data_IF_305501797280
#
_entry.id   IF_305501797280
#
_cell.length_a   1.000
_cell.length_b   1.000
_cell.length_c   1.000
_cell.angle_alpha   90.00
_cell.angle_beta   90.00
_cell.angle_gamma   90.00
#
_symmetry.space_group_name_H-M   'P 1'
#
loop_
_entity.id
_entity.type
_entity.pdbx_description
1 polymer ?
#
# COMPACT_ATOMS: atom_id res chain seq x y z
N UNK A 1 -41.85 -87.41 50.06
CA UNK A 1 -41.09 -86.56 51.29
C UNK A 1 -40.33 -85.17 51.25
N UNK A 2 -40.64 -84.14 52.08
CA UNK A 2 -40.35 -82.84 51.76
C UNK A 2 -39.88 -82.02 50.78
N UNK A 3 -40.61 -80.89 49.72
CA UNK A 3 -40.35 -79.70 50.79
C UNK A 3 -39.22 -79.30 50.03
N UNK A 4 -38.96 -77.93 49.04
CA UNK A 4 -38.60 -76.73 49.17
C UNK A 4 -38.85 -75.88 48.35
N UNK A 5 -39.05 -74.38 48.27
CA UNK A 5 -39.49 -73.37 47.52
C UNK A 5 -38.63 -73.01 46.40
N UNK A 6 -39.66 -72.09 45.83
CA UNK A 6 -39.07 -71.15 44.60
C UNK A 6 -38.82 -69.49 45.41
N UNK A 7 -37.40 -69.23 44.81
CA UNK A 7 -36.95 -67.78 44.70
C UNK A 7 -37.79 -67.35 43.17
N UNK A 8 -38.36 -66.49 43.36
CA UNK A 8 -38.52 -65.81 42.52
C UNK A 8 -37.31 -64.14 42.46
N UNK A 9 -36.69 -64.30 41.03
CA UNK A 9 -35.75 -63.56 41.14
C UNK A 9 -36.77 -62.07 39.83
N UNK A 10 -36.51 -61.19 40.19
CA UNK A 10 -37.48 -59.62 39.81
C UNK A 10 -36.14 -59.54 39.05
N UNK A 11 -35.32 -58.82 37.72
CA UNK A 11 -34.58 -58.41 36.90
C UNK A 11 -35.12 -56.93 36.89
N UNK A 12 -34.73 -55.68 37.80
CA UNK A 12 -35.00 -54.56 37.24
C UNK A 12 -33.89 -54.29 36.13
N UNK A 13 -34.36 -53.71 34.90
CA UNK A 13 -33.67 -52.83 33.95
C UNK A 13 -33.29 -51.90 34.02
N UNK A 14 -32.22 -51.27 34.79
CA UNK A 14 -31.92 -49.84 34.65
C UNK A 14 -31.79 -49.45 32.86
N UNK A 15 -32.29 -48.72 32.15
CA UNK A 15 -32.27 -47.94 30.83
C UNK A 15 -31.50 -46.72 31.39
N UNK A 16 -30.40 -46.89 31.10
CA UNK A 16 -29.20 -45.72 31.34
C UNK A 16 -29.26 -44.87 29.56
N UNK A 17 -29.98 -43.41 29.85
CA UNK A 17 -29.93 -42.88 28.90
C UNK A 17 -28.71 -42.23 28.44
N UNK A 18 -27.93 -42.64 27.43
CA UNK A 18 -26.68 -41.64 27.28
C UNK A 18 -27.21 -40.29 26.89
N UNK A 19 -27.58 -39.24 27.07
CA UNK A 19 -27.48 -37.96 26.43
C UNK A 19 -25.91 -38.02 25.72
N UNK A 20 -26.39 -38.24 24.44
CA UNK A 20 -25.22 -37.89 23.47
C UNK A 20 -25.25 -36.31 23.18
N UNK A 21 -24.83 -34.92 24.05
CA UNK A 21 -24.24 -33.86 24.12
C UNK A 21 -23.99 -33.74 22.53
N UNK A 22 -23.94 -32.44 21.48
CA UNK A 22 -23.67 -32.55 20.53
C UNK A 22 -22.51 -31.61 20.97
N UNK A 23 -21.23 -32.44 20.50
CA UNK A 23 -19.78 -31.77 21.30
C UNK A 23 -19.71 -30.74 19.60
N UNK A 24 -20.06 -29.78 20.07
CA UNK A 24 -19.66 -28.42 19.46
C UNK A 24 -18.53 -27.94 19.35
N UNK A 25 -17.93 -28.52 17.78
CA UNK A 25 -16.62 -28.02 17.15
C UNK A 25 -15.91 -26.96 18.15
N UNK A 26 -15.38 -26.83 18.95
CA UNK A 26 -14.61 -25.78 18.96
C UNK A 26 -13.83 -25.52 18.26
N UNK A 27 -12.91 -24.12 17.76
CA UNK A 27 -12.07 -23.78 16.85
C UNK A 27 -11.42 -24.63 17.39
N UNK A 28 -10.42 -25.37 16.45
CA UNK A 28 -9.13 -25.88 16.60
C UNK A 28 -8.03 -25.13 17.05
N UNK A 29 -7.79 -24.56 18.02
CA UNK A 29 -6.59 -23.21 19.23
C UNK A 29 -5.58 -23.00 18.07
N UNK A 30 -5.93 -22.52 17.57
CA UNK A 30 -4.27 -21.81 17.35
C UNK A 30 -3.07 -21.71 18.22
N UNK A 31 -3.30 -21.93 19.71
CA UNK A 31 -2.76 -21.62 21.03
C UNK A 31 -1.62 -22.38 21.28
N UNK A 32 0.02 -21.51 20.84
CA UNK A 32 0.99 -21.63 20.87
C UNK A 32 1.70 -22.25 19.33
N UNK A 33 1.29 -22.23 18.51
CA UNK A 33 1.63 -21.86 16.73
C UNK A 33 2.88 -20.72 17.20
N UNK A 34 4.06 -20.68 16.29
CA UNK A 34 4.64 -19.57 15.71
C UNK A 34 4.42 -19.45 14.24
N UNK A 35 4.66 -18.11 13.56
CA UNK A 35 4.22 -18.24 12.34
C UNK A 35 5.08 -17.12 12.04
N UNK A 36 6.18 -17.27 10.90
CA UNK A 36 6.94 -16.25 10.36
C UNK A 36 6.74 -15.64 9.23
N UNK A 37 6.83 -13.78 9.28
CA UNK A 37 6.08 -12.78 8.48
C UNK A 37 7.38 -12.38 7.88
N UNK A 38 7.51 -12.43 6.67
CA UNK A 38 7.95 -11.55 5.77
C UNK A 38 7.55 -10.34 5.36
N UNK A 39 7.83 -8.81 6.06
CA UNK A 39 7.61 -7.97 5.60
C UNK A 39 8.65 -6.60 5.49
N UNK A 40 8.19 -5.54 5.33
CA UNK A 40 9.01 -4.44 5.11
C UNK A 40 9.57 -3.59 5.95
N UNK A 41 10.84 -3.47 6.18
CA UNK A 41 11.62 -3.11 7.12
C UNK A 41 11.49 -1.22 7.19
N UNK A 42 11.52 -0.85 8.55
CA UNK A 42 11.24 0.70 9.08
C UNK A 42 10.05 0.33 9.94
N UNK A 43 9.32 1.74 9.84
CA UNK A 43 8.25 2.23 10.00
C UNK A 43 6.61 1.48 10.14
N UNK A 44 6.43 0.62 9.37
CA UNK A 44 5.91 -0.49 9.73
C UNK A 44 5.69 -1.46 10.06
N UNK A 45 7.49 -1.87 9.87
CA UNK A 45 7.86 -3.38 11.27
C UNK A 45 7.57 -2.59 12.85
N UNK A 46 8.02 -1.21 12.94
CA UNK A 46 7.75 -0.52 14.27
C UNK A 46 6.13 -0.56 14.58
N UNK A 47 5.55 0.19 14.11
CA UNK A 47 3.65 0.06 14.39
C UNK A 47 3.40 -1.38 14.68
N UNK A 48 4.02 -2.58 13.64
CA UNK A 48 3.58 -3.86 14.04
C UNK A 48 4.26 -4.34 15.21
N UNK A 49 5.67 -4.09 15.57
CA UNK A 49 5.95 -4.72 16.81
C UNK A 49 5.65 -4.08 18.17
N UNK A 50 5.12 -2.65 17.83
CA UNK A 50 4.44 -2.06 18.71
C UNK A 50 2.93 -2.91 19.06
N UNK A 51 2.03 -3.70 18.31
CA UNK A 51 0.71 -3.91 18.76
C UNK A 51 1.01 -5.26 18.73
N UNK A 52 2.33 -6.21 18.36
CA UNK A 52 1.88 -7.53 18.03
C UNK A 52 2.22 -7.91 19.49
N UNK A 53 2.83 -7.69 20.80
CA UNK A 53 2.05 -8.34 22.18
C UNK A 53 0.74 -8.55 22.14
N UNK A 54 -0.53 -7.38 21.61
CA UNK A 54 -1.75 -7.59 22.19
C UNK A 54 -2.14 -8.72 21.06
N UNK A 55 -1.84 -8.97 20.09
CA UNK A 55 -2.26 -9.90 19.11
C UNK A 55 -1.86 -11.21 19.55
N UNK A 56 -0.29 -11.93 20.14
CA UNK A 56 -0.24 -12.87 20.72
C UNK A 56 -0.74 -13.22 21.82
N UNK A 57 -1.04 -12.00 23.22
CA UNK A 57 -1.30 -12.76 23.88
C UNK A 57 -2.90 -12.51 23.95
N UNK A 58 -3.98 -12.25 22.83
CA UNK A 58 -5.09 -12.85 22.74
C UNK A 58 -5.07 -14.15 22.22
N UNK A 59 -4.00 -14.65 21.38
CA UNK A 59 -4.15 -15.48 20.27
C UNK A 59 -3.25 -16.88 20.57
N UNK A 60 -2.23 -16.67 21.75
CA UNK A 60 -1.55 -17.38 21.53
C UNK A 60 -0.42 -18.37 20.49
N UNK A 61 -0.83 -16.76 19.37
CA UNK A 61 0.13 -17.04 18.03
C UNK A 61 1.14 -16.36 18.34
N UNK A 62 2.41 -16.68 18.02
CA UNK A 62 4.42 -16.21 18.27
C UNK A 62 3.91 -15.80 16.91
N UNK A 63 4.98 -14.51 16.51
CA UNK A 63 5.06 -14.25 15.45
C UNK A 63 6.49 -13.86 14.98
N UNK A 64 7.19 -14.70 14.38
CA UNK A 64 8.54 -14.24 13.94
C UNK A 64 8.74 -12.90 12.77
N UNK A 65 9.57 -11.71 13.27
CA UNK A 65 9.33 -11.06 11.83
C UNK A 65 10.36 -11.07 11.07
N UNK A 66 11.08 -11.15 9.95
CA UNK A 66 11.97 -11.12 8.91
C UNK A 66 11.45 -10.05 7.81
N UNK A 67 12.42 -8.72 8.52
CA UNK A 67 12.05 -7.96 7.92
C UNK A 67 13.04 -7.40 6.63
N UNK A 68 12.98 -6.61 5.37
CA UNK A 68 13.94 -6.67 4.46
C UNK A 68 13.75 -5.04 3.82
N UNK A 69 14.50 -4.41 3.51
CA UNK A 69 14.74 -2.75 2.97
C UNK A 69 13.83 -3.51 1.54
N UNK A 70 13.23 -2.01 1.07
CA UNK A 70 11.63 -2.13 0.06
C UNK A 70 12.58 -2.98 -1.50
N UNK A 71 13.79 -2.17 -1.60
CA UNK A 71 14.26 -2.81 -2.74
C UNK A 71 14.67 -4.41 -2.63
N UNK A 72 14.89 -5.24 -1.67
CA UNK A 72 15.68 -6.53 -1.43
C UNK A 72 14.13 -7.30 -1.16
N UNK A 73 13.12 -6.63 -0.36
CA UNK A 73 11.99 -7.59 -0.36
C UNK A 73 11.43 -8.67 -1.21
N UNK A 74 10.81 -8.05 -2.40
CA UNK A 74 10.44 -8.84 -3.28
C UNK A 74 11.47 -9.92 -3.87
N UNK A 75 12.61 -9.39 -3.89
CA UNK A 75 13.58 -10.99 -4.09
C UNK A 75 13.61 -11.85 -3.43
N UNK A 76 13.41 -11.30 -1.84
CA UNK A 76 13.89 -12.37 -0.92
C UNK A 76 12.72 -12.97 -0.65
N UNK A 77 11.19 -12.67 -1.12
CA UNK A 77 10.17 -13.49 -0.85
C UNK A 77 10.05 -14.20 -1.64
N UNK A 78 10.31 -13.88 -3.67
CA UNK A 78 10.45 -14.68 -4.41
C UNK A 78 11.32 -16.24 -4.30
N UNK A 79 12.90 -15.63 -3.79
CA UNK A 79 13.70 -16.90 -3.64
C UNK A 79 13.22 -17.65 -2.56
N UNK A 80 12.76 -17.38 -1.21
CA UNK A 80 12.11 -18.15 -0.07
C UNK A 80 11.27 -19.13 -0.90
N UNK A 81 9.91 -18.40 -1.24
CA UNK A 81 8.73 -19.39 -2.26
C UNK A 81 9.19 -20.20 -2.78
N UNK A 82 10.06 -19.84 -4.03
CA UNK A 82 10.44 -20.79 -4.90
C UNK A 82 11.53 -22.55 -4.08
N UNK A 83 12.16 -21.73 -3.29
CA UNK A 83 12.87 -22.88 -2.83
C UNK A 83 12.42 -23.50 -1.76
N UNK A 84 11.39 -23.35 -1.46
CA UNK A 84 10.20 -24.26 -0.34
C UNK A 84 10.31 -23.68 0.48
N UNK A 85 10.60 -22.57 0.96
CA UNK A 85 10.03 -20.96 1.74
C UNK A 85 10.09 -21.40 3.01
N UNK A 86 10.29 -20.54 4.10
CA UNK A 86 10.19 -20.46 5.44
C UNK A 86 9.03 -19.42 5.63
N UNK A 87 8.08 -18.90 5.02
CA UNK A 87 7.48 -18.15 5.50
C UNK A 87 6.05 -18.43 5.71
N UNK A 88 4.96 -18.44 6.25
CA UNK A 88 3.85 -18.30 6.51
C UNK A 88 2.82 -17.17 5.74
N UNK A 89 3.58 -16.27 6.29
CA UNK A 89 2.93 -14.60 5.68
C UNK A 89 3.98 -13.48 5.22
N UNK A 90 2.94 -13.37 3.90
CA UNK A 90 3.99 -12.13 3.23
C UNK A 90 3.37 -10.90 3.03
N UNK A 91 3.93 -9.55 3.72
CA UNK A 91 3.53 -8.24 3.83
C UNK A 91 4.14 -7.76 2.03
N UNK A 92 3.28 -7.66 1.42
CA UNK A 92 3.52 -7.70 0.08
C UNK A 92 3.12 -5.95 -0.89
N UNK A 93 3.85 -5.54 -1.51
CA UNK A 93 3.35 -4.51 -2.26
C UNK A 93 2.18 -5.03 -3.69
N UNK A 94 1.29 -4.42 -4.13
CA UNK A 94 0.01 -5.24 -4.87
C UNK A 94 0.63 -5.55 -6.04
N UNK A 95 1.51 -4.53 -6.55
CA UNK A 95 2.21 -5.23 -8.16
C UNK A 95 2.96 -6.50 -7.65
N UNK A 96 3.61 -7.21 -6.70
CA UNK A 96 3.94 -8.36 -6.42
C UNK A 96 3.40 -9.56 -6.38
N UNK A 97 1.37 -9.57 -6.63
CA UNK A 97 0.29 -10.45 -6.35
C UNK A 97 0.88 -11.26 -7.89
N UNK A 98 0.46 -10.73 -8.89
CA UNK A 98 0.36 -11.27 -10.36
C UNK A 98 1.86 -12.38 -10.36
N UNK A 99 3.27 -12.13 -9.95
CA UNK A 99 3.68 -13.07 -9.90
C UNK A 99 4.45 -14.08 -9.19
N UNK A 100 3.43 -13.68 -7.55
CA UNK A 100 3.93 -14.67 -6.68
C UNK A 100 2.32 -14.92 -6.53
N UNK A 101 1.70 -15.33 -7.18
CA UNK A 101 0.27 -15.91 -6.82
C UNK A 101 0.27 -17.32 -7.27
N UNK A 102 1.12 -18.37 -7.87
CA UNK A 102 1.30 -19.34 -8.14
C UNK A 102 2.11 -20.12 -6.48
N UNK A 103 2.38 -19.22 -5.58
CA UNK A 103 3.16 -19.69 -4.46
C UNK A 103 1.98 -18.89 -2.99
N UNK A 104 0.97 -18.34 -3.70
CA UNK A 104 0.03 -17.66 -2.23
C UNK A 104 -0.88 -18.78 -2.67
N UNK A 105 -1.53 -19.31 -1.28
CA UNK A 105 -3.19 -19.52 -0.77
C UNK A 105 -4.74 -18.89 -1.35
N UNK A 106 -5.28 -19.38 -2.11
CA UNK A 106 -6.22 -18.73 -2.24
C UNK A 106 -7.47 -18.63 -1.40
N UNK A 107 -7.38 -17.39 -1.14
CA UNK A 107 -9.00 -16.46 -0.08
C UNK A 107 -9.93 -16.49 -0.38
N UNK A 108 -10.35 -16.70 -1.75
CA UNK A 108 -12.01 -16.17 -1.64
C UNK A 108 -12.41 -16.71 -0.71
N UNK A 109 -12.68 -18.14 -0.28
CA UNK A 109 -13.92 -18.80 0.70
C UNK A 109 -13.18 -18.08 2.30
N UNK A 110 -12.28 -18.11 2.69
CA UNK A 110 -11.72 -16.89 3.95
C UNK A 110 -12.53 -15.75 3.80
N UNK A 111 -12.20 -14.91 2.56
CA UNK A 111 -12.89 -13.41 2.46
C UNK A 111 -13.85 -14.09 3.05
N UNK A 112 -14.54 -14.39 2.49
CA UNK A 112 -16.54 -14.75 3.03
C UNK A 112 -16.43 -14.59 4.43
N UNK A 113 -15.49 -14.75 5.37
CA UNK A 113 -15.66 -14.20 6.99
C UNK A 113 -15.84 -12.71 7.53
N UNK A 114 -14.86 -12.16 6.56
CA UNK A 114 -14.73 -10.98 6.54
C UNK A 114 -16.02 -10.00 6.26
N UNK A 115 -16.30 -8.94 7.27
CA UNK A 115 -17.44 -7.48 6.99
C UNK A 115 -16.60 -6.89 5.67
N UNK A 116 -17.01 -7.69 4.79
CA UNK A 116 -16.10 -6.73 3.03
C UNK A 116 -17.02 -5.51 3.21
N UNK A 117 -18.05 -5.34 3.40
CA UNK A 117 -19.11 -3.54 2.89
C UNK A 117 -17.85 -3.13 3.77
N UNK A 118 -17.60 -2.87 5.05
CA UNK A 118 -16.71 -2.08 5.54
C UNK A 118 -15.19 -1.48 5.21
N UNK A 119 -14.88 -2.49 3.82
CA UNK A 119 -13.47 -2.42 3.23
C UNK A 119 -13.91 -1.30 2.10
N UNK A 120 -12.95 -0.25 1.55
CA UNK A 120 -12.70 0.42 0.31
C UNK A 120 -12.44 -0.98 -0.59
N UNK A 121 -13.74 -0.73 -1.81
CA UNK A 121 -14.01 -1.66 -2.96
C UNK A 121 -12.30 -1.75 -3.01
N UNK A 122 -11.70 -0.79 -3.70
CA UNK A 122 -10.25 -0.57 -4.61
C UNK A 122 -9.12 -1.67 -3.72
N UNK A 123 -9.35 -1.36 -2.27
CA UNK A 123 -8.22 -2.17 -1.55
C UNK A 123 -8.37 -3.61 -1.69
N UNK A 124 -9.83 -3.99 -1.76
CA UNK A 124 -9.97 -5.26 -1.89
C UNK A 124 -9.30 -6.14 -2.95
N UNK A 125 -9.45 -5.40 -4.01
CA UNK A 125 -9.20 -5.44 -5.19
C UNK A 125 -7.96 -5.76 -5.52
N UNK A 126 -7.16 -4.83 -4.62
CA UNK A 126 -5.48 -4.81 -4.85
C UNK A 126 -5.31 -6.05 -4.70
N UNK A 127 -5.29 -7.13 -3.62
CA UNK A 127 -5.25 -8.51 -3.45
C UNK A 127 -5.90 -9.89 -4.26
N UNK A 128 -6.46 -9.16 -5.56
CA UNK A 128 -6.86 -10.32 -6.20
C UNK A 128 -6.30 -10.34 -7.76
N UNK A 129 -6.16 -11.23 -8.24
CA UNK A 129 -5.28 -11.79 -9.33
C UNK A 129 -5.99 -12.62 -10.48
N UNK A 130 -6.65 -12.66 -11.70
CA UNK A 130 -7.45 -13.37 -12.43
C UNK A 130 -8.57 -14.11 -11.49
N UNK A 131 -9.43 -12.90 -11.39
CA UNK A 131 -10.44 -13.65 -9.81
C UNK A 131 -9.94 -14.41 -8.99
N UNK A 132 -9.26 -14.58 -8.24
CA UNK A 132 -8.83 -15.33 -7.46
C UNK A 132 -8.12 -14.30 -6.34
N UNK A 133 -8.31 -14.04 -5.47
CA UNK A 133 -8.19 -13.15 -4.03
C UNK A 133 -6.89 -13.91 -3.56
N UNK A 134 -5.85 -13.36 -3.03
CA UNK A 134 -4.34 -13.71 -2.87
C UNK A 134 -4.18 -12.86 -1.33
N UNK A 135 -4.56 -12.25 -1.60
CA UNK A 135 -4.13 -10.99 -0.44
C UNK A 135 -5.20 -10.49 0.22
N UNK A 136 -4.97 -10.09 1.78
CA UNK A 136 -5.57 -9.01 2.50
C UNK A 136 -5.23 -7.57 2.51
N UNK A 137 -5.84 -6.60 2.02
CA UNK A 137 -5.67 -5.66 1.86
C UNK A 137 -5.38 -5.26 3.55
N UNK A 138 -3.87 -4.13 3.97
CA UNK A 138 -3.81 -3.41 5.24
C UNK A 138 -3.28 -2.35 5.77
N UNK A 139 -2.88 -2.06 4.24
CA UNK A 139 -2.63 -0.39 4.38
C UNK A 139 -2.47 0.09 2.78
N UNK A 140 -3.75 0.69 2.96
CA UNK A 140 -4.00 1.31 1.86
C UNK A 140 -3.07 2.36 1.68
N UNK A 141 -2.61 3.05 0.25
CA UNK A 141 -1.71 4.19 0.01
C UNK A 141 -2.41 4.98 -1.35
N UNK A 142 -2.29 5.63 -1.75
CA UNK A 142 -2.21 6.64 -3.06
C UNK A 142 -1.74 7.90 -2.54
N UNK A 143 -1.41 8.50 -3.86
CA UNK A 143 -0.81 9.91 -4.20
C UNK A 143 -2.07 10.75 -4.10
N UNK A 144 -1.10 11.94 -3.70
CA UNK A 144 -2.11 13.39 -3.21
C UNK A 144 -0.92 14.29 -3.34
N UNK A 145 -1.72 15.44 -3.30
CA UNK A 145 -1.31 17.24 -3.48
C UNK A 145 -1.34 17.32 -2.00
N UNK A 146 0.16 17.51 -1.17
CA UNK A 146 0.74 18.17 -0.06
C UNK A 146 0.61 19.71 -0.67
N UNK A 147 -0.07 20.92 -0.18
CA UNK A 147 0.23 22.14 -0.62
C UNK A 147 0.18 23.12 0.53
N UNK A 148 1.21 24.03 1.04
CA UNK A 148 0.83 25.55 1.65
C UNK A 148 -0.01 25.53 1.86
N UNK A 149 -1.61 25.30 2.58
CA UNK A 149 -2.47 26.36 2.90
C UNK A 149 -2.16 27.68 2.94
N UNK A 150 -0.90 28.35 3.57
CA UNK A 150 -0.67 29.85 4.22
C UNK A 150 -0.34 30.38 2.90
N UNK A 151 0.53 29.75 2.42
CA UNK A 151 0.84 30.57 0.95
C UNK A 151 0.17 30.45 -0.22
N UNK A 152 -0.87 29.59 -0.14
CA UNK A 152 -2.10 29.67 -1.22
C UNK A 152 -2.89 31.28 -0.71
N UNK A 153 -3.59 30.77 0.50
CA UNK A 153 -4.33 32.12 1.01
C UNK A 153 -3.52 33.28 0.91
N UNK A 154 -2.41 33.27 1.02
CA UNK A 154 -1.43 35.25 0.93
C UNK A 154 -1.98 35.25 -0.64
N UNK A 155 -1.78 34.40 -1.22
CA UNK A 155 -1.65 34.73 -2.90
C UNK A 155 -3.16 34.65 -4.09
N UNK A 156 -4.19 34.14 -2.71
CA UNK A 156 -5.26 33.61 -3.37
C UNK A 156 -5.54 32.99 -4.25
N UNK A 157 -4.79 32.16 -4.06
CA UNK A 157 -4.56 30.94 -5.01
C UNK A 157 -5.77 29.89 -4.57
N UNK A 158 -5.84 29.24 -5.08
CA UNK A 158 -7.43 27.66 -4.53
C UNK A 158 -6.02 26.33 -5.23
N UNK A 159 -6.18 25.02 -4.43
CA UNK A 159 -5.44 24.07 -4.61
C UNK A 159 -5.75 23.79 -6.29
N UNK A 160 -5.07 23.78 -6.45
CA UNK A 160 -4.77 22.90 -8.04
C UNK A 160 -5.69 22.17 -8.70
N UNK A 161 -6.50 22.03 -9.12
CA UNK A 161 -7.47 20.62 -9.99
C UNK A 161 -7.04 20.14 -10.93
N UNK A 162 -5.89 20.93 -12.01
CA UNK A 162 -5.46 20.40 -12.97
C UNK A 162 -3.93 20.86 -13.28
N UNK A 163 -3.31 20.07 -14.29
CA UNK A 163 -2.23 19.62 -14.01
C UNK A 163 -1.10 21.32 -14.55
N UNK A 164 -2.39 22.03 -15.77
CA UNK A 164 -2.10 23.19 -15.99
C UNK A 164 -2.05 24.58 -14.69
N UNK A 165 -3.07 24.10 -13.99
CA UNK A 165 -3.18 24.76 -12.53
C UNK A 165 -1.89 24.51 -11.97
N UNK A 166 -1.26 23.57 -11.78
CA UNK A 166 -0.12 23.24 -10.72
C UNK A 166 1.21 23.30 -11.53
N UNK A 167 1.46 23.88 -12.65
CA UNK A 167 2.12 24.31 -13.26
C UNK A 167 2.55 25.78 -13.04
N UNK A 168 1.03 26.59 -13.27
CA UNK A 168 0.97 28.08 -12.89
C UNK A 168 0.90 28.24 -11.34
N UNK A 169 0.62 27.59 -10.36
CA UNK A 169 0.81 27.59 -9.28
C UNK A 169 2.54 27.48 -8.52
N UNK A 170 3.00 26.17 -9.28
CA UNK A 170 4.51 26.06 -8.78
C UNK A 170 5.46 27.05 -9.23
N UNK A 171 4.76 27.75 -10.48
CA UNK A 171 5.59 29.00 -11.09
C UNK A 171 5.04 29.96 -9.94
N UNK A 172 4.00 30.73 -9.88
CA UNK A 172 3.89 31.90 -9.25
C UNK A 172 4.40 31.52 -7.51
N UNK A 173 4.80 30.60 -7.12
CA UNK A 173 5.41 30.11 -5.83
C UNK A 173 6.70 29.87 -5.87
N UNK A 174 7.50 29.82 -6.44
CA UNK A 174 8.46 29.61 -7.21
C UNK A 174 9.12 30.93 -6.56
N UNK A 175 10.15 31.16 -5.21
CA UNK A 175 11.16 32.24 -5.13
C UNK A 175 12.64 31.48 -4.62
N UNK A 176 13.12 31.00 -5.37
CA UNK A 176 14.71 30.78 -4.84
C UNK A 176 15.83 31.66 -4.19
N UNK A 177 15.22 33.22 -4.20
CA UNK A 177 16.21 34.04 -3.71
C UNK A 177 15.54 34.01 -2.26
N UNK A 178 14.78 33.46 -1.36
CA UNK A 178 13.89 32.99 -0.47
C UNK A 178 14.04 31.53 -0.03
N UNK A 179 14.45 30.86 -0.90
CA UNK A 179 14.63 29.16 -0.59
C UNK A 179 13.59 28.73 -0.77
N UNK A 180 12.14 29.21 -1.12
CA UNK A 180 11.19 28.66 -1.56
C UNK A 180 11.20 27.83 -3.68
N UNK A 181 10.56 27.17 -3.10
CA UNK A 181 10.44 26.25 -4.18
C UNK A 181 8.80 26.02 -4.92
N UNK A 182 8.24 26.25 -5.76
CA UNK A 182 7.22 25.56 -6.24
C UNK A 182 6.39 24.50 -6.14
N UNK A 183 7.23 23.40 -6.22
CA UNK A 183 7.14 22.08 -6.07
C UNK A 183 8.52 21.00 -5.39
N UNK A 184 7.80 20.06 -4.34
CA UNK A 184 9.03 18.87 -4.65
C UNK A 184 8.24 17.59 -4.59
N UNK A 185 9.27 16.97 -5.85
CA UNK A 185 9.39 15.66 -5.90
C UNK A 185 10.27 15.20 -6.44
N UNK A 186 10.24 13.60 -6.48
CA UNK A 186 11.76 13.24 -6.85
C UNK A 186 12.31 13.28 -8.70
N UNK A 187 13.79 13.31 -8.90
CA UNK A 187 14.36 13.63 -9.87
C UNK A 187 15.42 12.62 -9.95
N UNK A 188 15.89 11.78 -9.04
CA UNK A 188 16.65 10.93 -8.93
C UNK A 188 16.52 9.65 -9.45
N UNK A 189 17.23 8.49 -9.54
CA UNK A 189 17.21 7.18 -10.22
C UNK A 189 16.44 6.34 -9.26
N UNK A 190 15.38 6.95 -8.52
CA UNK A 190 14.45 5.95 -7.82
C UNK A 190 13.03 5.53 -8.48
N UNK A 191 12.44 4.77 -7.92
CA UNK A 191 11.20 4.12 -8.28
C UNK A 191 10.29 5.45 -8.65
N UNK A 192 10.37 6.19 -7.38
CA UNK A 192 9.24 7.12 -7.04
C UNK A 192 9.60 8.17 -8.08
N UNK A 193 10.57 8.29 -8.98
CA UNK A 193 10.72 9.48 -9.73
C UNK A 193 9.96 8.50 -11.40
N UNK A 194 10.04 7.48 -11.60
CA UNK A 194 9.11 6.71 -12.29
C UNK A 194 8.10 6.99 -12.58
N UNK A 195 7.32 6.73 -11.57
CA UNK A 195 5.97 6.67 -10.78
C UNK A 195 5.37 7.88 -10.72
N UNK A 196 6.17 9.33 -10.25
CA UNK A 196 5.53 10.76 -10.95
C UNK A 196 5.17 10.85 -12.08
N UNK A 197 6.40 10.14 -13.20
CA UNK A 197 6.38 10.62 -14.55
C UNK A 197 5.06 9.89 -14.93
N UNK A 198 4.76 8.55 -15.04
CA UNK A 198 4.09 7.89 -15.36
C UNK A 198 2.56 8.50 -14.45
N UNK A 199 2.11 9.10 -13.57
CA UNK A 199 1.58 9.48 -13.18
C UNK A 199 1.21 11.09 -13.65
N UNK A 200 1.77 11.52 -14.03
CA UNK A 200 1.44 12.49 -15.12
C UNK A 200 0.88 12.07 -16.41
N UNK A 201 1.90 11.25 -17.10
CA UNK A 201 1.57 10.53 -18.25
C UNK A 201 -0.02 9.96 -18.33
N UNK A 202 -0.50 9.21 -17.23
CA UNK A 202 -1.49 8.41 -17.02
C UNK A 202 -3.11 9.36 -16.82
N UNK A 203 -2.55 10.66 -16.46
CA UNK A 203 -4.21 11.82 -16.27
C UNK A 203 -4.06 12.15 -17.71
N UNK A 204 -3.03 12.42 -18.61
CA UNK A 204 -2.80 13.10 -19.95
C UNK A 204 -3.95 11.44 -21.26
N UNK A 205 -4.32 10.26 -20.43
CA UNK A 205 -4.18 9.17 -20.84
C UNK A 205 -3.53 7.78 -21.85
N UNK A 206 -2.75 8.74 -21.35
CA UNK A 206 -0.99 7.07 -22.00
C UNK A 206 -1.43 5.94 -20.77
N UNK A 207 -0.93 4.79 -21.75
CA UNK A 207 -1.26 3.18 -20.65
C UNK A 207 0.54 3.32 -20.95
N UNK A 208 0.87 2.48 -19.79
CA UNK A 208 2.50 1.90 -19.44
C UNK A 208 2.34 0.46 -20.37
N UNK A 209 1.20 -0.27 -20.42
CA UNK A 209 1.10 -1.29 -21.24
C UNK A 209 -0.68 -1.52 -22.15
N UNK A 210 -0.29 -1.69 -23.29
CA UNK A 210 -1.79 -1.91 -23.68
C UNK A 210 -1.62 -2.64 -25.03
N UNK A 211 -2.79 -3.46 -25.00
CA UNK A 211 -3.17 -4.82 -25.98
C UNK A 211 -1.68 -5.31 -25.91
N UNK A 212 -1.23 -5.78 -24.56
CA UNK A 212 -0.35 -6.50 -24.41
C UNK A 212 1.50 -5.83 -24.72
N UNK A 213 1.14 -4.99 -24.95
CA UNK A 213 2.73 -3.90 -25.56
C UNK A 213 2.64 -2.58 -24.59
N UNK A 214 4.31 -2.23 -24.99
CA UNK A 214 4.51 -1.37 -24.19
C UNK A 214 4.02 -0.08 -24.74
N UNK A 215 3.61 1.42 -24.54
CA UNK A 215 2.72 2.48 -24.83
C UNK A 215 2.94 3.41 -24.63
N UNK A 216 3.95 3.48 -23.76
CA UNK A 216 3.88 5.18 -22.99
C UNK A 216 4.17 5.78 -24.48
N UNK A 217 5.07 5.57 -25.17
CA UNK A 217 5.54 6.44 -26.61
C UNK A 217 4.07 6.70 -27.42
N UNK A 218 3.60 7.62 -26.88
CA UNK A 218 1.94 8.18 -27.29
C UNK A 218 1.89 9.66 -27.21
N UNK A 219 1.26 10.55 -27.91
CA UNK A 219 0.88 11.71 -27.53
C UNK A 219 0.56 12.24 -26.45
N UNK A 220 -0.20 11.28 -25.75
CA UNK A 220 -0.81 11.55 -24.25
C UNK A 220 0.63 11.65 -23.23
N UNK A 221 1.70 10.21 -23.87
CA UNK A 221 3.32 10.21 -22.87
C UNK A 221 3.54 11.04 -23.40
N UNK A 222 3.88 11.92 -24.46
CA UNK A 222 4.67 12.79 -24.54
C UNK A 222 3.98 14.22 -23.68
N UNK A 223 3.23 14.28 -23.79
CA UNK A 223 2.17 15.33 -23.24
C UNK A 223 2.69 15.31 -21.11
N UNK A 224 2.21 14.17 -20.99
CA UNK A 224 2.32 13.62 -19.42
C UNK A 224 4.27 14.42 -19.35
N UNK A 225 4.81 13.74 -19.66
CA UNK A 225 6.12 13.48 -20.10
C UNK A 225 6.62 14.67 -19.63
N UNK A 226 6.23 15.72 -21.05
CA UNK A 226 6.68 17.49 -20.46
C UNK A 226 6.41 18.24 -19.61
N UNK A 227 4.90 17.73 -18.99
CA UNK A 227 4.79 18.14 -17.74
C UNK A 227 5.41 18.03 -16.62
N UNK A 228 5.94 16.86 -16.49
CA UNK A 228 6.87 16.28 -15.64
C UNK A 228 8.36 17.34 -15.78
N UNK A 229 8.88 17.18 -16.76
CA UNK A 229 9.96 17.58 -17.13
C UNK A 229 9.84 19.31 -16.76
N UNK A 230 8.84 19.71 -16.97
CA UNK A 230 8.32 20.90 -16.57
C UNK A 230 8.24 21.69 -15.22
N UNK A 231 7.78 20.90 -14.42
CA UNK A 231 8.17 20.92 -12.77
C UNK A 231 8.99 20.60 -12.33
N UNK A 232 9.83 19.97 -12.84
CA UNK A 232 11.80 19.63 -12.22
C UNK A 232 12.10 21.63 -12.68
N UNK A 233 11.65 22.61 -13.25
CA UNK A 233 12.12 23.42 -13.09
C UNK A 233 11.75 24.48 -12.03
N UNK A 234 10.82 23.89 -11.18
CA UNK A 234 10.71 24.78 -10.12
C UNK A 234 10.62 24.06 -9.02
N UNK A 235 11.34 22.94 -8.85
CA UNK A 235 12.31 22.29 -7.64
C UNK A 235 13.27 22.68 -6.90
N UNK A 236 13.36 22.10 -5.87
CA UNK A 236 14.62 22.56 -5.07
C UNK A 236 16.18 22.07 -6.37
N UNK A 237 17.28 22.54 -6.30
CA UNK A 237 18.20 22.31 -6.85
C UNK A 237 18.67 21.20 -7.14
N UNK A 238 18.79 20.44 -5.55
CA UNK A 238 19.33 19.07 -5.51
C UNK A 238 18.17 18.06 -5.81
N UNK A 239 16.93 18.55 -6.35
CA UNK A 239 16.04 16.95 -6.52
C UNK A 239 16.59 15.99 -7.09
N UNK A 240 17.67 15.92 -8.08
CA UNK A 240 18.19 14.59 -8.35
C UNK A 240 19.09 13.85 -7.39
N UNK A 241 18.71 14.16 -6.25
CA UNK A 241 19.11 13.67 -5.04
C UNK A 241 18.11 12.98 -4.57
N UNK A 242 17.39 13.30 -4.37
CA UNK A 242 15.96 13.21 -3.85
C UNK A 242 15.26 11.98 -3.76
N UNK A 243 14.51 10.96 -2.21
CA UNK A 243 13.98 10.11 -2.35
C UNK A 243 13.08 10.13 -1.68
N UNK A 244 12.02 9.25 -1.36
CA UNK A 244 10.72 9.60 -0.86
C UNK A 244 10.76 10.82 0.57
N UNK A 245 11.34 10.34 1.28
CA UNK A 245 11.71 10.70 2.84
C UNK A 245 12.36 12.70 2.03
N UNK A 246 12.91 12.49 1.08
CA UNK A 246 13.58 14.15 1.00
C UNK A 246 12.63 15.09 0.25
N UNK A 247 11.56 14.55 -0.38
CA UNK A 247 10.58 14.83 -0.82
C UNK A 247 9.78 15.64 0.81
N UNK A 248 9.25 14.45 1.85
CA UNK A 248 8.72 14.89 2.87
C UNK A 248 9.46 16.30 3.84
N UNK A 249 11.17 16.50 3.78
CA UNK A 249 11.68 16.93 4.57
C UNK A 249 11.44 18.64 3.89
N UNK A 250 11.43 18.72 2.33
CA UNK A 250 11.65 19.56 1.88
C UNK A 250 10.00 20.30 1.83
N UNK A 251 8.70 19.82 2.71
CA UNK A 251 7.89 20.33 2.94
C UNK A 251 7.72 20.80 4.62
N UNK A 252 8.28 19.58 5.42
CA UNK A 252 8.45 20.38 6.74
C UNK A 252 9.52 21.26 6.78
N UNK A 253 10.74 21.50 5.95
CA UNK A 253 11.38 22.80 6.09
C UNK A 253 11.01 23.95 5.53
N UNK A 254 9.83 23.95 5.04
CA UNK A 254 8.91 25.22 4.61
C UNK A 254 9.59 25.33 3.47
N UNK A 255 10.36 24.51 2.19
CA UNK A 255 11.99 24.73 1.19
C UNK A 255 10.38 24.76 -0.47
N UNK A 256 9.24 23.68 -0.17
CA UNK A 256 8.34 23.54 -1.15
C UNK A 256 7.05 23.98 -0.54
N UNK A 257 6.49 24.86 -1.83
CA UNK A 257 5.27 25.52 -1.20
C UNK A 257 4.09 24.21 -1.53
N UNK A 258 4.30 23.12 -2.53
CA UNK A 258 3.30 22.24 -3.12
C UNK A 258 4.80 20.58 -2.85
N UNK A 259 4.00 19.78 -3.08
CA UNK A 259 4.52 17.87 -3.37
C UNK A 259 3.46 17.34 -3.77
N UNK A 260 3.50 16.65 -4.76
CA UNK A 260 2.88 14.93 -4.94
C UNK A 260 3.45 14.06 -4.03
N UNK A 261 2.93 13.54 -3.29
CA UNK A 261 3.36 12.55 -2.17
C UNK A 261 2.19 11.73 -1.99
N UNK A 262 2.65 10.29 -1.54
CA UNK A 262 2.07 9.17 -1.24
C UNK A 262 1.81 9.90 0.22
N UNK A 263 0.11 9.70 0.72
CA UNK A 263 -0.51 9.80 1.76
C UNK A 263 0.25 9.18 2.66
N UNK A 264 1.13 8.35 3.07
CA UNK A 264 2.05 7.51 4.14
C UNK A 264 2.58 8.85 4.78
N UNK A 265 3.53 9.68 3.43
CA UNK A 265 3.96 10.42 3.46
C UNK A 265 3.68 11.79 3.98
N UNK A 266 2.54 11.92 4.56
CA UNK A 266 1.81 13.09 4.68
C UNK A 266 1.91 13.54 6.27
N UNK A 267 1.43 12.34 6.89
CA UNK A 267 1.74 12.25 8.53
C UNK A 267 2.80 13.16 9.18
N UNK A 268 4.10 12.46 8.40
CA UNK A 268 5.14 13.20 9.31
C UNK A 268 5.28 14.73 9.01
N UNK A 269 4.75 15.32 7.99
CA UNK A 269 4.82 16.32 7.08
C UNK A 269 3.68 17.65 8.59
N UNK A 270 2.94 16.89 9.95
CA UNK A 270 2.30 17.45 10.24
C UNK A 270 2.42 17.27 12.06
N UNK A 271 3.95 17.28 11.90
CA UNK A 271 4.54 16.26 13.10
C UNK A 271 5.70 17.66 13.83
N UNK A 272 4.57 18.05 14.96
CA UNK A 272 5.13 19.52 15.08
C UNK A 272 6.36 19.80 15.64
N UNK A 273 7.32 18.78 16.21
CA UNK A 273 8.50 18.51 16.87
C UNK A 273 9.28 18.67 15.62
N UNK A 274 9.32 18.65 14.15
CA UNK A 274 9.89 18.33 13.45
C UNK A 274 9.58 19.27 12.01
N UNK A 275 8.64 19.71 11.98
CA UNK A 275 7.77 20.28 10.60
C UNK A 275 8.14 22.13 11.06
N UNK A 276 8.04 22.51 10.79
CA UNK A 276 8.29 24.25 10.54
C UNK A 276 6.72 24.28 10.10
N UNK A 277 6.15 23.79 9.27
CA UNK A 277 4.90 23.82 8.75
C UNK A 277 3.98 23.40 9.19
N UNK A 278 4.00 22.48 10.18
CA UNK A 278 2.98 21.68 10.84
C UNK A 278 1.65 22.94 11.35
N UNK A 279 0.23 21.92 11.03
CA UNK A 279 -1.28 23.19 10.83
C UNK A 279 -1.13 24.13 9.42
N UNK A 280 -0.21 24.03 8.54
CA UNK A 280 -0.21 25.38 7.54
C UNK A 280 -0.44 24.74 6.27
N UNK A 281 -0.97 22.84 6.15
CA UNK A 281 -0.79 22.23 5.07
C UNK A 281 -2.45 22.32 4.75
N UNK A 282 -2.61 21.95 3.45
CA UNK A 282 -3.91 21.67 2.89
C UNK A 282 -3.58 19.92 2.16
N UNK A 283 -4.54 19.27 2.26
CA UNK A 283 -4.38 18.00 0.85
C UNK A 283 -5.04 17.93 -0.05
N UNK A 284 -5.21 17.80 -1.07
CA UNK A 284 -5.98 17.15 -2.23
C UNK A 284 -6.04 16.32 -3.30
N UNK A 285 -7.00 15.86 -4.00
CA UNK A 285 -6.28 14.86 -5.07
C UNK A 285 -5.26 15.14 -5.81
N UNK A 286 -4.54 14.57 -6.48
CA UNK A 286 -3.61 14.84 -7.81
C UNK A 286 -4.93 15.58 -8.72
N UNK A 287 -3.96 16.21 -9.06
CA UNK A 287 -4.38 17.38 -10.49
C UNK A 287 -4.87 16.09 -12.05
N UNK A 288 -6.11 16.72 -12.17
CA UNK A 288 -6.64 15.72 -13.78
C UNK A 288 -6.29 16.60 -14.56
N UNK A 289 -5.90 15.61 -16.01
CA UNK A 289 -5.86 16.21 -17.42
C UNK A 289 -6.99 15.91 -17.93
N UNK A 290 -7.14 14.36 -19.01
CA UNK A 290 -7.90 14.01 -19.47
C UNK A 290 -8.65 13.71 -18.29
N UNK A 291 -7.94 12.57 -17.60
CA UNK A 291 -8.73 11.98 -15.91
C UNK A 291 -8.01 11.91 -14.81
N UNK A 292 -8.56 11.63 -13.68
CA UNK A 292 -8.17 11.63 -12.59
C UNK A 292 -7.91 10.47 -12.35
N UNK A 293 -5.95 10.09 -12.23
CA UNK A 293 -5.65 8.86 -11.74
C UNK A 293 -5.03 8.74 -10.66
N UNK A 294 -5.26 8.75 -9.77
CA UNK A 294 -4.11 9.12 -8.42
C UNK A 294 -3.54 7.38 -8.43
N UNK A 295 -2.71 6.98 -8.09
CA UNK A 295 -2.11 6.12 -8.16
C UNK A 295 -2.36 5.09 -7.03
N UNK A 296 -2.67 3.80 -6.62
CA UNK A 296 -2.53 2.98 -6.03
C UNK A 296 -1.49 2.52 -5.70
N UNK A 297 -1.17 2.44 -4.30
CA UNK A 297 -0.07 1.52 -3.57
C UNK A 297 -0.05 0.43 -2.19
N UNK A 298 -1.15 -0.27 -2.41
CA UNK A 298 -1.82 -1.17 -1.66
C UNK A 298 -0.81 -2.00 -0.70
N UNK A 299 -0.64 -1.90 0.39
CA UNK A 299 0.10 -3.38 1.10
C UNK A 299 -0.58 -3.85 1.87
N UNK A 300 -0.29 -5.26 1.20
CA UNK A 300 -1.44 -6.18 1.56
C UNK A 300 -0.65 -7.68 2.01
N UNK A 301 -1.52 -8.48 2.64
CA UNK A 301 -1.36 -9.64 3.05
C UNK A 301 -1.46 -10.93 2.62
N UNK A 302 -0.63 -11.69 2.18
CA UNK A 302 -0.19 -12.96 1.63
C UNK A 302 -0.06 -14.16 2.62
N UNK A 303 -0.96 -15.81 2.33
CA UNK A 303 -0.67 -16.68 3.32
C UNK A 303 0.13 -17.59 2.02
N UNK A 304 1.32 -18.19 2.58
CA UNK A 304 2.03 -19.10 1.48
C UNK A 304 1.61 -20.52 1.73
N UNK A 305 1.26 -21.03 0.41
CA UNK A 305 0.26 -22.01 0.06
C UNK A 305 1.05 -23.24 0.07
N UNK A 306 2.48 -23.35 0.91
CA UNK A 306 3.33 -24.70 1.80
C UNK A 306 2.91 -24.56 3.19
N UNK A 307 2.47 -23.31 3.53
CA UNK A 307 2.71 -23.33 5.02
C UNK A 307 1.89 -24.08 5.87
N UNK A 308 2.51 -24.91 6.85
CA UNK A 308 1.81 -25.57 7.79
C UNK A 308 0.72 -25.21 8.41
N UNK A 309 0.72 -23.81 8.84
CA UNK A 309 0.33 -23.09 10.10
C UNK A 309 -0.57 -21.83 9.32
N UNK A 310 -1.27 -22.01 8.32
CA UNK A 310 -2.56 -21.75 7.33
C UNK A 310 -3.49 -20.88 8.09
N UNK A 311 -4.06 -21.36 9.23
CA UNK A 311 -5.21 -21.03 9.90
C UNK A 311 -4.68 -19.68 10.93
N UNK A 312 -3.72 -20.22 11.59
CA UNK A 312 -3.25 -19.00 12.37
C UNK A 312 -2.04 -18.07 11.63
N UNK A 313 -2.15 -18.07 10.21
CA UNK A 313 -1.49 -17.34 9.37
C UNK A 313 -2.77 -16.31 9.03
N UNK A 314 -4.19 -16.64 9.00
CA UNK A 314 -5.09 -16.23 8.09
C UNK A 314 -5.28 -15.34 9.80
N UNK A 315 -5.68 -15.87 10.32
CA UNK A 315 -5.96 -15.01 11.92
C UNK A 315 -5.06 -14.43 12.14
N UNK A 316 -3.72 -13.86 11.83
CA UNK A 316 -3.03 -13.00 12.08
C UNK A 316 -3.50 -11.58 10.64
N UNK A 317 -3.82 -11.98 9.37
CA UNK A 317 -4.09 -11.69 8.37
C UNK A 317 -5.17 -11.03 8.40
N UNK A 318 -6.31 -11.23 9.14
CA UNK A 318 -7.96 -10.74 9.78
C UNK A 318 -7.30 -9.81 11.00
N UNK A 319 -6.33 -9.95 11.72
CA UNK A 319 -6.06 -8.83 12.81
C UNK A 319 -5.25 -7.89 12.43
N UNK A 320 -4.43 -7.93 11.00
CA UNK A 320 -3.71 -6.48 10.41
C UNK A 320 -4.75 -6.05 9.74
N UNK A 321 -5.63 -6.19 9.24
CA UNK A 321 -6.92 -5.48 7.94
C UNK A 321 -8.05 -5.62 9.36
N UNK A 322 -8.18 -5.59 10.35
CA UNK A 322 -8.77 -5.22 11.34
C UNK A 322 -9.48 -3.64 11.59
N UNK A 323 -10.18 -3.35 12.71
CA UNK A 323 -10.42 -2.25 13.17
C UNK A 323 -9.40 -1.79 14.34
N UNK A 324 -9.44 -2.96 14.85
CA UNK A 324 -8.49 -2.51 16.19
C UNK A 324 -6.88 -2.16 15.85
N UNK A 325 -6.08 -3.02 14.99
CA UNK A 325 -5.21 -2.93 14.41
C UNK A 325 -5.07 -1.76 13.37
N UNK A 326 -5.87 -1.03 12.59
CA UNK A 326 -6.17 -0.08 11.98
C UNK A 326 -6.35 1.12 12.29
N UNK A 327 -7.15 1.27 13.60
CA UNK A 327 -7.30 2.28 15.15
C UNK A 327 -5.53 2.63 15.52
N UNK A 328 -5.06 1.77 15.78
CA UNK A 328 -3.75 1.49 16.55
C UNK A 328 -3.06 1.93 15.48
N UNK A 329 -2.74 1.82 14.46
CA UNK A 329 -1.58 2.03 13.72
C UNK A 329 -1.72 3.64 12.79
N UNK A 330 -3.04 3.85 12.63
CA UNK A 330 -3.62 5.21 12.15
C UNK A 330 -2.67 6.26 13.37
N UNK A 331 -3.05 6.18 14.57
CA UNK A 331 -2.86 6.82 15.28
C UNK A 331 -1.13 6.95 16.34
N UNK A 332 -0.77 6.06 15.57
CA UNK A 332 0.59 5.70 15.91
C UNK A 332 1.33 6.56 16.02
N UNK A 333 1.77 7.07 16.92
CA UNK A 333 3.03 8.36 16.66
C UNK A 333 4.39 8.20 15.94
N UNK A 334 4.77 8.79 14.59
CA UNK A 334 5.34 8.79 13.21
C UNK A 334 6.44 9.69 12.86
N UNK A 335 7.57 9.34 13.16
CA UNK A 335 8.57 10.40 12.79
C UNK A 335 8.97 9.98 11.01
N UNK A 336 8.03 9.25 10.55
CA UNK A 336 8.55 8.92 8.42
C UNK A 336 7.78 8.23 7.58
N UNK A 337 6.65 8.07 8.57
CA UNK A 337 5.47 7.32 7.42
C UNK A 337 4.16 7.36 8.47
N UNK A 338 3.02 6.72 7.68
CA UNK A 338 1.62 6.45 8.42
C UNK A 338 1.53 4.93 8.21
N UNK A 339 0.83 4.21 8.37
CA UNK A 339 -0.54 3.25 8.18
C UNK A 339 -1.66 3.66 8.27
N UNK A 340 -2.34 3.57 6.81
CA UNK A 340 -3.68 3.53 6.90
C UNK A 340 -4.55 2.28 7.09
N UNK A 341 -5.71 2.62 7.37
CA UNK A 341 -6.52 1.53 7.61
C UNK A 341 -7.38 1.37 5.66
N UNK A 342 -7.53 -0.22 5.42
CA UNK A 342 -8.43 -0.02 4.26
C UNK A 342 -9.83 -0.25 4.62
N UNK A 343 -10.12 0.04 5.90
CA UNK A 343 -12.03 0.16 6.27
C UNK A 343 -12.25 1.39 6.60
N UNK A 344 -13.62 1.91 5.98
CA UNK A 344 -14.24 2.69 6.11
C UNK A 344 -14.63 3.21 7.73
N UNK A 345 -14.41 2.20 8.44
CA UNK A 345 -15.08 2.53 10.14
C UNK A 345 -13.80 3.11 10.55
N UNK A 346 -12.84 2.77 10.17
CA UNK A 346 -11.75 3.61 10.83
C UNK A 346 -11.41 4.83 9.63
N UNK A 347 -11.37 4.95 8.52
CA UNK A 347 -11.10 6.15 7.79
C UNK A 347 -11.83 7.57 8.45
N UNK A 348 -13.64 7.22 8.47
CA UNK A 348 -14.45 7.95 8.84
C UNK A 348 -14.16 8.47 9.90
N UNK A 349 -13.45 7.78 11.30
CA UNK A 349 -13.65 7.89 12.78
C UNK A 349 -13.03 9.13 13.03
N UNK A 350 -13.99 9.81 14.12
CA UNK A 350 -13.33 11.01 14.65
C UNK A 350 -11.58 11.08 14.89
N UNK A 351 -11.01 10.50 15.65
CA UNK A 351 -9.87 9.78 16.02
C UNK A 351 -8.89 10.06 14.92
N UNK A 352 -9.03 9.13 13.76
CA UNK A 352 -8.25 9.46 12.65
C UNK A 352 -8.36 10.35 12.27
N UNK A 353 -9.02 11.22 11.95
CA UNK A 353 -9.54 12.57 11.41
C UNK A 353 -8.66 13.71 12.25
N UNK A 354 -8.44 13.05 13.51
CA UNK A 354 -7.87 14.13 14.39
C UNK A 354 -6.22 13.76 13.95
N UNK A 355 -6.05 12.63 13.76
CA UNK A 355 -4.61 11.93 13.94
C UNK A 355 -4.23 12.48 11.86
N UNK A 356 -4.81 12.45 11.18
CA UNK A 356 -4.71 12.39 9.92
C UNK A 356 -5.42 13.06 9.34
N UNK A 357 -4.92 14.79 8.79
CA UNK A 357 -6.09 15.80 8.70
C UNK A 357 -6.69 15.71 7.07
N UNK A 358 -5.89 14.56 6.47
CA UNK A 358 -5.94 14.14 4.99
C UNK A 358 -6.66 13.16 4.59
N UNK A 359 -7.03 12.61 5.73
CA UNK A 359 -8.01 11.09 6.06
C UNK A 359 -9.15 11.15 4.68
N UNK A 360 -10.27 12.37 4.75
CA UNK A 360 -10.93 12.64 3.80
C UNK A 360 -10.59 12.52 2.53
N UNK A 361 -9.74 13.27 1.97
CA UNK A 361 -8.99 13.09 0.95
C UNK A 361 -8.43 12.24 0.40
N UNK A 362 -7.72 11.46 1.35
CA UNK A 362 -7.17 9.92 1.04
C UNK A 362 -8.19 9.08 1.05
N UNK A 363 -9.72 8.73 1.78
CA UNK A 363 -10.71 8.57 1.12
C UNK A 363 -11.30 8.41 -0.09
N UNK A 364 -11.35 9.82 -0.43
CA UNK A 364 -12.15 10.18 -1.66
C UNK A 364 -11.09 9.42 -2.73
N UNK A 365 -9.68 9.69 -3.07
CA UNK A 365 -8.84 9.42 -3.65
C UNK A 365 -8.66 8.10 -4.14
N UNK A 366 -8.62 7.33 -2.92
CA UNK A 366 -8.76 4.97 -3.00
C UNK A 366 -10.20 5.44 -3.61
N UNK A 367 -10.82 5.38 -3.79
CA UNK A 367 -12.13 5.72 -4.38
C UNK A 367 -12.48 5.31 -5.67
N UNK A 368 -11.25 6.16 -6.61
CA UNK A 368 -11.29 6.65 -8.02
C UNK A 368 -9.38 6.18 -8.52
N UNK A 369 -9.15 5.41 -8.00
CA UNK A 369 -7.31 5.27 -7.60
C UNK A 369 -7.24 4.66 -9.48
N UNK A 370 -6.27 4.63 -9.84
CA UNK A 370 -5.53 4.03 -10.65
C UNK A 370 -4.40 2.83 -10.83
N UNK A 371 -4.41 2.01 -10.46
CA UNK A 371 -3.60 0.58 -10.72
C UNK A 371 -2.73 0.17 -11.37
N UNK A 372 -1.24 0.00 -11.06
CA UNK A 372 0.14 -0.17 -11.83
C UNK A 372 -0.62 -1.93 -12.89
N UNK A 373 0.16 -2.43 -13.64
CA UNK A 373 -0.43 -3.32 -14.35
C UNK A 373 0.05 -4.17 -13.87
N UNK A 374 -0.98 -5.82 -13.69
CA UNK A 374 -1.21 -6.66 -13.04
C UNK A 374 -0.76 -7.72 -14.24
N UNK A 375 0.66 -7.61 -13.74
CA UNK A 375 1.46 -8.38 -14.64
C UNK A 375 2.35 -9.39 -14.56
N UNK A 376 2.42 -10.59 -14.50
CA UNK A 376 3.80 -10.98 -13.65
C UNK A 376 5.20 -10.43 -13.79
N UNK A 377 5.29 -9.95 -15.01
CA UNK A 377 6.62 -9.30 -15.53
C UNK A 377 6.47 -8.22 -15.03
N UNK A 378 5.70 -7.83 -13.88
CA UNK A 378 5.98 -6.42 -13.50
C UNK A 378 6.60 -5.77 -13.11
N UNK A 379 7.81 -6.67 -12.00
CA UNK A 379 8.90 -6.23 -11.21
C UNK A 379 9.86 -5.58 -12.76
N UNK A 380 9.71 -6.57 -13.63
CA UNK A 380 11.05 -6.12 -14.61
C UNK A 380 10.44 -5.11 -15.85
N UNK A 381 9.54 -4.59 -15.95
CA UNK A 381 8.76 -3.58 -16.60
C UNK A 381 9.00 -2.25 -15.62
N UNK A 382 8.56 -2.58 -14.01
CA UNK A 382 9.27 -1.33 -13.50
C UNK A 382 10.62 -1.21 -13.07
N UNK A 383 11.37 -2.05 -13.03
CA UNK A 383 12.82 -2.11 -13.38
C UNK A 383 13.25 -1.27 -14.59
N UNK A 384 12.90 -1.47 -15.76
CA UNK A 384 12.80 -0.97 -16.53
C UNK A 384 12.45 0.59 -17.18
N UNK A 385 11.32 0.93 -16.36
CA UNK A 385 10.52 2.70 -16.36
C UNK A 385 11.46 3.06 -15.16
N UNK A 386 12.39 2.05 -14.11
CA UNK A 386 12.75 2.97 -13.29
C UNK A 386 14.27 3.45 -13.58
N UNK A 387 15.04 2.62 -14.85
CA UNK A 387 16.07 3.23 -15.30
C UNK A 387 16.29 4.60 -16.32
N UNK A 388 15.11 4.15 -16.76
CA UNK A 388 15.34 5.39 -18.19
C UNK A 388 14.49 5.77 -18.14
N UNK A 389 13.69 6.31 -16.40
CA UNK A 389 13.49 7.66 -15.60
C UNK A 389 14.48 8.69 -15.07
N UNK A 390 15.36 7.47 -14.51
CA UNK A 390 16.89 8.18 -14.26
C UNK A 390 17.62 8.67 -15.17
N UNK A 391 17.90 8.27 -16.02
CA UNK A 391 18.25 8.38 -17.76
C UNK A 391 18.01 9.94 -18.01
N UNK A 392 16.71 10.04 -18.16
CA UNK A 392 15.73 11.09 -18.68
C UNK A 392 16.17 12.14 -17.88
N UNK A 393 15.85 11.91 -16.15
CA UNK A 393 16.12 13.34 -15.51
C UNK A 393 17.33 13.72 -15.06
N UNK A 394 18.37 12.86 -15.27
CA UNK A 394 20.11 13.21 -15.38
C UNK A 394 20.10 14.13 -16.61
N UNK A 395 19.03 13.33 -17.82
CA UNK A 395 19.85 14.70 -19.47
C UNK A 395 20.37 13.94 -19.44
N UNK A 396 20.63 12.52 -19.88
CA UNK A 396 21.51 11.14 -20.44
C UNK A 396 20.12 11.01 -21.72
N UNK A 397 19.20 11.33 -22.03
CA UNK A 397 17.97 11.08 -22.40
C UNK A 397 17.20 12.10 -23.34
N UNK A 398 16.60 12.48 -24.35
CA UNK A 398 15.81 12.98 -25.03
C UNK A 398 14.55 12.37 -24.20
N UNK A 399 13.43 13.21 -24.03
CA UNK A 399 12.33 12.56 -23.80
C UNK A 399 11.42 11.34 -24.91
N UNK A 400 11.35 11.88 -25.44
CA UNK A 400 11.27 11.10 -27.15
C UNK A 400 12.15 9.69 -27.29
N UNK A 401 13.39 9.67 -26.96
CA UNK A 401 13.83 8.70 -26.67
C UNK A 401 13.43 7.45 -25.55
N UNK A 402 13.46 8.39 -24.54
CA UNK A 402 13.44 7.55 -23.32
C UNK A 402 11.89 6.73 -23.23
N UNK A 403 10.94 7.28 -23.55
CA UNK A 403 9.37 6.72 -24.28
C UNK A 403 9.94 5.39 -25.39
N UNK A 404 10.48 5.55 -26.20
CA UNK A 404 11.22 4.65 -27.18
C UNK A 404 11.36 3.62 -26.47
N UNK A 405 12.55 4.03 -25.47
CA UNK A 405 13.27 2.65 -24.34
C UNK A 405 12.82 1.97 -23.58
N UNK A 406 12.09 2.84 -23.24
CA UNK A 406 10.81 1.71 -22.03
C UNK A 406 9.85 0.99 -23.06
N UNK A 407 9.16 1.31 -23.79
CA UNK A 407 8.13 0.57 -25.25
C UNK A 407 8.95 -0.40 -25.21
N UNK A 408 10.57 -0.20 -25.85
CA UNK A 408 11.16 -1.34 -26.51
C UNK A 408 11.60 -2.53 -25.32
N UNK A 409 11.92 -2.12 -24.08
CA UNK A 409 12.25 -2.63 -23.05
C UNK A 409 11.44 -3.58 -22.69
N UNK A 410 9.59 -2.68 -22.32
CA UNK A 410 8.76 -3.51 -21.86
C UNK A 410 8.17 -4.13 -22.78
N UNK A 411 8.44 -4.19 -24.29
CA UNK A 411 8.12 -5.03 -25.46
C UNK A 411 9.03 -6.42 -24.67
N UNK A 412 10.49 -6.26 -25.28
CA UNK A 412 11.37 -7.72 -24.59
C UNK A 412 11.02 -8.25 -23.60
N UNK A 413 10.73 -7.71 -22.68
CA UNK A 413 10.32 -8.38 -21.34
C UNK A 413 8.92 -9.03 -21.39
N UNK A 414 7.96 -8.35 -22.32
CA UNK A 414 6.73 -9.44 -22.91
C UNK A 414 7.05 -10.58 -24.14
N UNK A 415 7.81 -10.59 -24.52
CA UNK A 415 7.94 -11.36 -25.39
C UNK A 415 7.74 -11.08 -26.77
N UNK A 416 7.20 -9.68 -27.27
CA UNK A 416 7.45 -9.09 -28.57
C UNK A 416 8.20 -8.79 -29.23
#
# INVERSE_FOLDING_TARGET
>A
MRISPSFARVAAALLVLLAVAPVADAPVSAQGKTITLSMLAGYKEDVLRANLPEFEKKTGIKVVIDAAPFGDLYKKQLLSLSTGGRYDVLFMDEPWIPPLSEFLLPLNERMKTLDIADFVPTTVASGAFQGTQYAVPVDPNVQLLVYRKDLFDQKGLKPPATWDELLADAKALHDPAKQQYGIAITASSDIQTALYMLLAMWSYGAELVDGGKGSLNSAAGKKGGEVFLELLKYTPPNVKSYNFADVNKAIQLGQAAMAIQWASGAKPMEDKTRSSVAGKLGYAQVPKAVRQTPMRGVWTVGIAKNSANQDAAWQFATWLSGREFGQAAVTFPSATSAIHSPRFSVLKDASTKAALPYADTLLVSLQITKERPRLREYADIQENLRVTAGKLTAGELTLEAALKEIDAGTNRILGK
#
